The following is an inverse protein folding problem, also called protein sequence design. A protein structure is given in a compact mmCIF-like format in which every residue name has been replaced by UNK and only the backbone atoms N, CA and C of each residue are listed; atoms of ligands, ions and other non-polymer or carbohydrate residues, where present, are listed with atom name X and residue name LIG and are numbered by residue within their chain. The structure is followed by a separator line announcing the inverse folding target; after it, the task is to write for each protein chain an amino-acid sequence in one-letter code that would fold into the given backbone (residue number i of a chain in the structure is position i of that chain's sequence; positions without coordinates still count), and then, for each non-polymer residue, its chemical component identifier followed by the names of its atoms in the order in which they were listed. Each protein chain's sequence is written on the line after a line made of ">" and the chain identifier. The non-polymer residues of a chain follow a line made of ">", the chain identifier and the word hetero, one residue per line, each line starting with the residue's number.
data_IF_960873087998
#
_entry.id   IF_960873087998
#
_cell.length_a   1.000
_cell.length_b   1.000
_cell.length_c   1.000
_cell.angle_alpha   90.00
_cell.angle_beta   90.00
_cell.angle_gamma   90.00
#
_symmetry.space_group_name_H-M   'P 1'
#
loop_
_entity.id
_entity.type
_entity.pdbx_description
1 polymer ?
#
# COMPACT_ATOMS: atom_id res chain seq x y z
N UNK A 1 5.35 19.50 13.28
CA UNK A 1 6.24 18.61 14.43
C UNK A 1 6.16 17.38 15.71
N UNK A 2 4.74 17.31 15.74
CA UNK A 2 4.23 16.68 16.71
C UNK A 2 3.65 14.82 15.49
N UNK A 3 4.06 14.84 14.20
CA UNK A 3 3.57 13.88 13.75
C UNK A 3 5.07 12.34 13.81
N UNK A 4 5.61 12.84 14.63
CA UNK A 4 7.19 11.98 14.50
C UNK A 4 7.20 11.11 16.03
N UNK A 5 6.37 11.71 17.01
CA UNK A 5 6.12 11.30 18.37
C UNK A 5 5.26 9.17 17.90
N UNK A 6 4.44 8.95 17.44
CA UNK A 6 3.52 7.72 16.82
C UNK A 6 4.85 6.63 16.43
N UNK A 7 5.72 7.12 15.68
CA UNK A 7 6.76 6.06 15.39
C UNK A 7 7.93 5.54 16.52
N UNK A 8 7.66 6.68 17.46
CA UNK A 8 8.83 5.77 18.74
C UNK A 8 7.59 4.74 19.63
N UNK A 9 6.91 4.71 18.94
CA UNK A 9 6.19 3.76 19.53
C UNK A 9 5.39 2.38 18.72
N UNK A 10 6.23 2.68 17.78
CA UNK A 10 5.83 1.93 16.15
C UNK A 10 7.12 0.80 16.13
N UNK A 11 6.75 -0.61 16.44
CA UNK A 11 7.65 -1.67 16.11
C UNK A 11 7.09 -2.77 14.81
N UNK A 12 7.22 -2.56 13.93
CA UNK A 12 6.76 -3.83 12.67
C UNK A 12 6.76 -5.38 13.16
N UNK A 13 6.17 -5.84 13.35
CA UNK A 13 5.66 -7.60 13.79
C UNK A 13 5.30 -8.54 12.50
N UNK A 14 5.96 -7.98 11.40
CA UNK A 14 6.08 -8.35 10.39
C UNK A 14 4.81 -9.38 10.10
N UNK A 15 3.37 -9.23 10.55
CA UNK A 15 2.07 -9.93 10.62
C UNK A 15 1.44 -9.73 9.38
N UNK A 16 1.39 -9.13 8.54
CA UNK A 16 1.08 -9.16 7.10
C UNK A 16 -0.40 -8.74 7.47
N UNK A 17 -0.76 -7.98 8.46
CA UNK A 17 -2.25 -7.82 8.45
C UNK A 17 -2.78 -5.97 7.57
N UNK A 18 -1.67 -5.38 7.60
CA UNK A 18 -1.91 -4.29 6.76
C UNK A 18 -2.56 -5.20 5.44
N UNK A 19 -1.01 -5.52 4.92
CA UNK A 19 -0.89 -6.43 3.64
C UNK A 19 -2.52 -7.28 3.03
N UNK A 20 -2.75 -7.82 3.98
CA UNK A 20 -4.32 -8.71 3.82
C UNK A 20 -5.10 -7.47 3.83
N UNK A 21 -5.02 -6.43 5.07
CA UNK A 21 -7.13 -5.98 5.14
C UNK A 21 -7.02 -4.97 4.07
N UNK A 22 -5.61 -3.81 4.40
CA UNK A 22 -5.67 -2.86 3.62
C UNK A 22 -5.35 -2.62 2.47
N UNK A 23 -4.33 -4.09 1.57
CA UNK A 23 -3.57 -4.13 0.37
C UNK A 23 -3.19 -3.39 -0.15
N UNK A 24 -2.94 -3.55 -1.28
CA UNK A 24 -1.66 -2.39 -1.75
C UNK A 24 -2.28 -0.93 -2.87
N UNK A 25 -1.69 -0.24 -1.93
CA UNK A 25 -2.45 1.74 -1.71
C UNK A 25 -2.26 2.37 -3.26
N UNK A 26 -2.90 3.00 -3.61
CA UNK A 26 -2.40 3.43 -5.13
C UNK A 26 -1.62 4.39 -4.68
N UNK A 27 -0.83 4.51 -5.35
CA UNK A 27 -0.14 6.42 -5.33
C UNK A 27 0.54 6.51 -6.44
N UNK A 28 0.03 7.48 -7.62
CA UNK A 28 0.63 7.62 -9.02
C UNK A 28 2.02 8.34 -8.79
N UNK A 29 2.51 9.10 -8.01
CA UNK A 29 3.82 9.17 -7.61
C UNK A 29 4.88 8.04 -7.65
N UNK A 30 4.58 6.94 -6.90
CA UNK A 30 4.95 5.91 -7.06
C UNK A 30 5.07 4.39 -8.18
N UNK A 31 4.11 4.52 -9.10
CA UNK A 31 4.15 3.55 -10.07
C UNK A 31 5.12 3.37 -11.27
N UNK A 32 6.36 4.48 -11.21
CA UNK A 32 7.40 4.33 -11.88
C UNK A 32 8.58 3.18 -11.13
N UNK A 33 8.71 3.57 -9.62
CA UNK A 33 9.46 3.03 -9.04
C UNK A 33 8.76 1.25 -9.23
N UNK A 34 7.57 0.88 -9.03
CA UNK A 34 7.26 -0.68 -8.88
C UNK A 34 6.98 -0.67 -10.11
N UNK A 35 7.13 -0.38 -11.20
CA UNK A 35 7.02 -0.66 -12.87
C UNK A 35 8.47 -0.73 -12.80
N UNK A 36 9.74 -0.26 -12.71
CA UNK A 36 11.28 -0.30 -12.97
C UNK A 36 11.67 -1.69 -12.04
N UNK A 37 11.10 -2.11 -9.96
CA UNK A 37 11.16 -3.12 -10.17
C UNK A 37 11.01 -4.09 -10.82
N UNK A 38 9.45 -4.24 -11.17
CA UNK A 38 8.73 -5.50 -12.12
C UNK A 38 9.69 -5.61 -13.34
N UNK A 39 10.06 -4.68 -13.97
CA UNK A 39 10.16 -4.70 -15.28
C UNK A 39 9.56 -4.53 -16.55
N UNK A 40 8.56 -3.98 -16.05
CA UNK A 40 7.18 -3.68 -16.58
C UNK A 40 6.94 -2.24 -16.87
N UNK A 41 5.79 -1.82 -17.53
CA UNK A 41 5.72 -0.14 -17.67
C UNK A 41 4.68 0.10 -16.24
N UNK A 42 4.60 1.71 -15.88
CA UNK A 42 3.46 1.69 -15.13
C UNK A 42 2.06 1.70 -15.80
N UNK A 43 2.26 1.38 -17.54
CA UNK A 43 0.33 1.16 -17.35
C UNK A 43 -0.27 -0.57 -17.04
N UNK A 44 1.02 -1.54 -17.52
CA UNK A 44 0.87 -2.73 -16.84
C UNK A 44 0.90 -2.86 -15.37
N UNK A 45 1.20 -1.67 -14.29
CA UNK A 45 1.22 -2.16 -12.98
C UNK A 45 0.20 -1.80 -12.68
N UNK A 46 -0.77 -0.47 -13.00
CA UNK A 46 -2.26 0.03 -13.22
C UNK A 46 -3.27 -1.40 -13.78
N UNK A 47 -3.08 -2.08 -14.95
CA UNK A 47 -3.92 -3.26 -15.24
C UNK A 47 -3.52 -4.10 -14.42
N UNK A 48 -2.68 -4.91 -13.82
CA UNK A 48 -2.09 -6.03 -13.25
C UNK A 48 -2.83 -5.74 -12.07
N UNK A 49 -2.61 -4.89 -11.34
CA UNK A 49 -2.54 -4.75 -9.44
C UNK A 49 -3.53 -3.29 -9.19
N UNK A 50 -4.00 -2.70 -9.80
CA UNK A 50 -5.30 -1.74 -9.29
C UNK A 50 -6.71 -1.81 -10.08
N UNK A 51 -6.58 -1.76 -11.67
CA UNK A 51 -7.80 -1.80 -12.40
C UNK A 51 -7.78 -2.15 -13.82
N UNK A 52 -8.50 -1.03 -14.66
CA UNK A 52 -8.64 -0.93 -15.39
C UNK A 52 -7.78 0.66 -15.97
N UNK A 53 -7.19 0.83 -17.21
CA UNK A 53 -7.62 2.79 -17.88
C UNK A 53 -8.36 2.22 -18.73
N UNK A 54 -9.38 3.38 -18.58
CA UNK A 54 -10.52 3.81 -19.60
C UNK A 54 -9.98 5.31 -20.11
N UNK A 55 -11.08 5.36 -21.21
CA UNK A 55 -11.12 7.15 -21.35
C UNK A 55 -12.42 7.20 -21.26
N UNK A 56 -12.74 8.56 -20.52
CA UNK A 56 -14.30 8.99 -20.73
C UNK A 56 -14.20 10.35 -20.72
N UNK A 57 -14.65 11.08 -21.66
CA UNK A 57 -15.28 12.22 -22.39
C UNK A 57 -13.39 12.66 -22.60
N UNK A 58 -12.79 11.86 -23.63
CA UNK A 58 -11.62 11.88 -23.72
C UNK A 58 -10.16 12.45 -22.38
N UNK A 59 -10.68 11.84 -21.19
CA UNK A 59 -9.74 11.71 -19.69
C UNK A 59 -9.38 10.75 -19.46
N UNK A 60 -7.84 10.06 -19.59
CA UNK A 60 -7.58 8.60 -18.61
C UNK A 60 -8.11 8.78 -17.58
N UNK A 61 -8.88 7.71 -17.38
CA UNK A 61 -9.32 7.64 -15.85
C UNK A 61 -8.84 5.82 -15.41
N UNK A 62 -8.81 5.61 -13.77
CA UNK A 62 -8.74 4.00 -13.43
C UNK A 62 -10.19 3.72 -12.61
N UNK A 63 -10.31 2.41 -13.55
CA UNK A 63 -11.79 1.54 -12.67
C UNK A 63 -10.56 0.69 -11.77
N UNK A 64 -10.36 1.35 -10.36
CA UNK A 64 -10.17 0.26 -9.32
C UNK A 64 -10.99 -0.65 -9.55
N UNK A 65 -10.24 -1.97 -8.61
CA UNK A 65 -10.95 -3.10 -8.97
C UNK A 65 -10.09 -3.71 -7.42
N UNK A 66 -11.22 -3.62 -6.39
CA UNK A 66 -10.60 -3.79 -4.66
C UNK A 66 -9.98 -5.74 -5.28
N UNK A 67 -10.15 -6.23 -5.64
CA UNK A 67 -9.61 -7.92 -5.81
C UNK A 67 -8.33 -7.82 -6.27
N UNK A 68 -7.89 -6.72 -7.06
CA UNK A 68 -6.37 -6.73 -7.57
C UNK A 68 -5.66 -6.40 -6.63
N UNK A 69 -6.04 -5.42 -5.59
CA UNK A 69 -5.34 -4.47 -4.51
C UNK A 69 -5.25 -5.68 -2.97
N UNK A 70 -6.54 -6.38 -2.58
CA UNK A 70 -7.02 -6.70 -1.32
C UNK A 70 -7.23 -8.10 -1.80
N UNK A 71 -6.75 -9.35 -0.86
CA UNK A 71 -5.25 -9.29 -0.03
C UNK A 71 -4.49 -8.84 -1.32
N UNK A 72 -3.43 -7.83 -0.82
CA UNK A 72 -2.00 -7.57 -1.70
C UNK A 72 -1.60 -8.66 -2.49
N UNK A 73 -1.46 -8.04 -4.05
CA UNK A 73 -0.85 -9.25 -4.64
C UNK A 73 0.67 -9.15 -4.42
N UNK A 74 2.07 -8.27 -3.63
CA UNK A 74 3.44 -8.80 -3.01
C UNK A 74 3.26 -9.03 -1.78
N UNK A 75 2.26 -9.84 -0.99
CA UNK A 75 2.38 -10.40 0.33
C UNK A 75 2.78 -11.96 0.18
N UNK A 76 4.16 -12.38 0.33
CA UNK A 76 4.62 -13.12 0.33
C UNK A 76 3.85 -14.73 0.94
N UNK A 77 3.97 -15.96 1.03
CA UNK A 77 3.39 -17.15 2.06
C UNK A 77 3.84 -16.45 3.77
N UNK A 78 5.47 -16.18 3.80
CA UNK A 78 6.01 -15.63 5.13
C UNK A 78 5.62 -14.21 5.43
N UNK A 79 4.48 -13.43 4.98
CA UNK A 79 4.35 -12.35 5.21
C UNK A 79 4.96 -11.23 4.93
N UNK A 80 6.54 -11.55 4.59
CA UNK A 80 7.21 -10.45 4.09
C UNK A 80 6.60 -9.55 2.70
N UNK A 81 6.96 -8.39 2.66
CA UNK A 81 6.73 -7.93 1.24
C UNK A 81 7.48 -8.52 0.00
N UNK A 82 7.10 -8.63 -1.46
CA UNK A 82 7.86 -8.91 -2.79
C UNK A 82 8.29 -7.85 -3.28
N UNK A 83 7.54 -6.71 -2.54
CA UNK A 83 8.23 -5.08 -3.12
C UNK A 83 8.45 -4.24 -2.28
N UNK A 84 9.29 -4.51 -1.01
CA UNK A 84 9.43 -3.88 0.41
C UNK A 84 9.90 -2.77 0.17
N UNK A 85 11.35 -2.65 -0.90
CA UNK A 85 11.83 -1.00 -1.36
C UNK A 85 11.45 -0.38 -2.24
N UNK A 86 9.94 -0.54 -2.55
CA UNK A 86 9.62 0.46 -3.99
C UNK A 86 8.37 0.71 -3.20
N UNK A 87 7.82 0.08 -1.86
CA UNK A 87 6.36 -0.06 -1.43
C UNK A 87 5.80 1.58 -1.66
N UNK A 88 4.59 1.51 -2.27
CA UNK A 88 3.93 3.25 -2.13
C UNK A 88 3.96 3.62 -0.77
N UNK A 89 3.67 5.11 -0.74
CA UNK A 89 3.45 5.83 0.35
C UNK A 89 2.62 5.52 1.93
N UNK A 90 1.41 5.18 1.00
CA UNK A 90 0.44 4.19 2.16
C UNK A 90 0.94 3.71 2.88
N UNK A 91 1.69 2.36 2.32
CA UNK A 91 2.75 0.96 2.72
C UNK A 91 3.78 1.51 3.99
N UNK A 92 4.56 2.87 3.36
CA UNK A 92 5.47 3.38 4.49
C UNK A 92 5.35 4.16 5.70
N UNK A 93 3.85 4.83 5.37
CA UNK A 93 3.58 5.88 6.74
C UNK A 93 2.76 5.07 7.65
N UNK A 94 1.97 3.62 6.81
CA UNK A 94 1.12 3.21 8.22
C UNK A 94 2.27 2.65 9.32
N UNK A 95 2.00 2.31 10.54
CA UNK A 95 0.23 2.76 10.91
C UNK A 95 0.65 4.32 11.19
N UNK A 96 1.15 4.77 11.44
CA UNK A 96 1.30 6.65 12.08
C UNK A 96 0.68 7.37 11.13
N UNK A 97 0.93 7.53 10.41
CA UNK A 97 0.09 8.58 9.61
C UNK A 97 -1.73 8.71 9.05
N UNK A 98 -2.23 7.16 9.81
CA UNK A 98 -3.38 7.11 9.90
C UNK A 98 -3.64 7.12 11.16
N UNK A 99 -5.06 7.22 11.57
CA UNK A 99 -5.48 7.48 13.29
C UNK A 99 -5.68 5.73 13.53
N UNK A 100 -4.81 4.91 14.04
CA UNK A 100 -4.65 3.73 13.86
C UNK A 100 -4.57 2.65 12.62
N UNK A 101 -5.08 3.38 11.73
CA UNK A 101 -4.55 2.20 10.43
C UNK A 101 -5.71 3.01 9.56
N UNK A 102 -5.70 3.58 8.17
CA UNK A 102 -7.03 3.67 7.13
C UNK A 102 -7.10 2.01 7.28
N UNK A 103 -8.69 2.32 6.51
CA UNK A 103 -10.08 1.76 6.84
C UNK A 103 -10.26 0.59 7.84
N UNK A 104 -9.69 1.23 9.26
CA UNK A 104 -10.62 0.33 10.52
C UNK A 104 -9.19 -1.00 10.92
N UNK A 105 -8.42 -0.75 10.08
CA UNK A 105 -6.94 -1.77 10.26
C UNK A 105 -6.11 -1.83 11.58
N UNK A 106 -6.39 -2.06 12.45
CA UNK A 106 -5.42 -1.57 13.96
C UNK A 106 -3.68 -2.37 13.93
N UNK A 107 -2.81 -1.69 13.91
CA UNK A 107 -1.51 -2.45 13.66
C UNK A 107 -1.14 -3.10 15.13
N UNK A 108 -1.17 -4.02 15.44
CA UNK A 108 -0.39 -4.84 16.44
C UNK A 108 0.92 -4.30 17.04
N UNK A 109 1.51 -3.90 16.28
CA UNK A 109 3.17 -3.16 16.38
C UNK A 109 3.07 -1.57 16.70
N UNK A 110 1.66 -0.74 17.00
CA UNK A 110 1.73 0.74 17.18
C UNK A 110 0.99 0.36 18.71
N UNK A 111 2.03 0.93 19.91
CA UNK A 111 1.10 1.02 21.24
C UNK A 111 1.29 2.05 21.57
N UNK A 112 -0.34 2.51 21.32
CA UNK A 112 -0.28 4.12 21.98
C UNK A 112 -0.27 4.55 23.57
N UNK A 113 0.32 5.14 24.20
CA UNK A 113 0.44 5.17 25.37
C UNK A 113 -0.78 6.13 26.00
N UNK A 114 -1.40 5.67 26.96
CA UNK A 114 -2.68 6.31 27.59
C UNK A 114 -1.81 8.06 28.15
#
# INVERSE_FOLDING_TARGET
>A
MEEYWLWKHFECKKCGRCCRCIGLPFDAGKLGGIANFLGITEEEVVERYYGKIVVEKGNRKIHFQDEKRTPCPFLNTDNNCSIYEVRPHGCRMYPVETDGGRQGVDCPGLVIPE
#
